data_IF_094967864833
#
_entry.id   IF_094967864833
#
_cell.length_a   1.000
_cell.length_b   1.000
_cell.length_c   1.000
_cell.angle_alpha   90.00
_cell.angle_beta   90.00
_cell.angle_gamma   90.00
#
_symmetry.space_group_name_H-M   'P 1'
#
loop_
_entity.id
_entity.type
_entity.pdbx_description
1 polymer ?
#
# COMPACT_ATOMS: atom_id res chain seq x y z
N UNK A 1 -31.48 15.86 67.22
CA UNK A 1 -31.04 15.90 65.72
C UNK A 1 -30.36 15.04 65.24
N UNK A 2 -30.42 14.85 64.25
CA UNK A 2 -29.55 13.76 63.06
C UNK A 2 -29.00 12.53 63.29
N UNK A 3 -30.05 11.26 63.07
CA UNK A 3 -29.65 10.67 61.90
C UNK A 3 -28.76 10.31 61.19
N UNK A 4 -28.15 8.98 60.92
CA UNK A 4 -27.32 8.03 59.97
C UNK A 4 -27.45 6.61 60.24
N UNK A 5 -28.76 6.16 59.87
CA UNK A 5 -28.58 4.41 59.16
C UNK A 5 -27.90 4.51 57.45
N UNK A 6 -27.21 3.54 57.67
CA UNK A 6 -27.59 2.56 56.36
C UNK A 6 -26.64 0.97 56.61
N UNK A 7 -27.30 0.14 56.51
CA UNK A 7 -27.05 -1.28 56.22
C UNK A 7 -26.68 -1.24 54.73
N UNK A 8 -26.17 -2.07 53.90
CA UNK A 8 -26.42 -2.71 52.89
C UNK A 8 -25.35 -3.84 52.25
N UNK A 9 -25.31 -4.85 52.61
CA UNK A 9 -24.92 -5.55 51.84
C UNK A 9 -25.92 -6.71 51.16
N UNK A 10 -25.81 -7.89 50.36
CA UNK A 10 -26.55 -8.72 49.46
C UNK A 10 -26.85 -8.03 48.04
N UNK A 11 -26.08 -8.06 47.21
CA UNK A 11 -25.55 -8.98 46.15
C UNK A 11 -26.75 -9.48 46.07
N UNK A 12 -26.42 -10.17 44.40
CA UNK A 12 -27.24 -11.33 43.46
C UNK A 12 -27.92 -10.44 42.12
N UNK A 13 -27.40 -10.75 41.17
CA UNK A 13 -28.33 -11.34 39.73
C UNK A 13 -26.90 -11.28 38.58
N UNK A 14 -26.15 -12.39 38.69
CA UNK A 14 -26.01 -12.49 36.73
C UNK A 14 -27.09 -12.77 35.87
N UNK A 15 -26.84 -11.42 34.70
CA UNK A 15 -27.38 -11.66 33.37
C UNK A 15 -26.79 -11.85 32.06
N UNK A 16 -25.96 -12.94 32.31
CA UNK A 16 -25.56 -13.07 30.55
C UNK A 16 -26.41 -12.64 29.62
N UNK A 17 -25.62 -10.80 29.20
CA UNK A 17 -25.91 -10.54 27.65
C UNK A 17 -24.86 -10.72 26.85
N UNK A 18 -24.30 -11.94 26.02
CA UNK A 18 -23.81 -11.73 24.92
C UNK A 18 -24.13 -11.53 23.51
N UNK A 19 -24.41 -10.52 23.30
CA UNK A 19 -24.38 -9.80 22.54
C UNK A 19 -23.63 -8.33 22.58
N UNK A 20 -21.83 -8.61 21.91
CA UNK A 20 -21.05 -7.58 20.84
C UNK A 20 -21.39 -8.73 19.87
N UNK A 21 -22.09 -8.49 19.16
CA UNK A 21 -21.85 -8.48 17.57
C UNK A 21 -21.65 -7.02 17.09
N UNK A 22 -20.02 -6.91 17.86
CA UNK A 22 -19.17 -5.47 17.30
C UNK A 22 -17.80 -6.31 16.96
N UNK A 23 -18.18 -7.91 15.75
CA UNK A 23 -17.06 -7.75 15.01
C UNK A 23 -17.18 -6.89 14.19
N UNK A 24 -16.11 -5.82 14.29
CA UNK A 24 -15.29 -4.82 13.80
C UNK A 24 -14.32 -5.65 12.62
N UNK A 25 -14.58 -5.78 11.13
CA UNK A 25 -13.87 -6.33 10.29
C UNK A 25 -12.30 -6.00 10.86
N UNK A 26 -11.95 -7.02 11.14
CA UNK A 26 -10.13 -7.39 10.93
C UNK A 26 -9.31 -6.70 9.68
N UNK A 27 -10.40 -4.91 9.03
CA UNK A 27 -9.63 -4.42 8.43
C UNK A 27 -8.12 -4.51 8.32
N UNK A 28 -7.45 -5.41 7.71
CA UNK A 28 -5.63 -5.03 7.57
C UNK A 28 -5.76 -4.04 7.54
N UNK A 29 -4.87 -3.11 8.77
CA UNK A 29 -4.80 -2.17 8.87
C UNK A 29 -3.93 -1.81 7.91
N UNK A 30 -4.41 -0.22 7.19
CA UNK A 30 -3.73 -0.05 6.01
C UNK A 30 -2.05 0.52 6.16
N UNK A 31 -0.99 0.18 5.62
CA UNK A 31 0.04 0.59 5.66
C UNK A 31 0.70 1.24 4.55
N UNK A 32 1.03 2.64 4.72
CA UNK A 32 1.90 3.15 3.49
C UNK A 32 3.04 2.78 3.28
N UNK A 33 3.67 2.91 1.61
CA UNK A 33 4.64 2.28 1.46
C UNK A 33 6.18 3.45 1.38
N UNK A 34 7.50 3.05 0.95
CA UNK A 34 8.67 3.67 1.20
C UNK A 34 8.55 3.71 -0.01
N UNK A 35 9.32 4.06 -1.53
CA UNK A 35 9.44 4.22 -2.60
C UNK A 35 10.97 5.04 -2.75
N UNK A 36 11.65 4.03 -3.41
CA UNK A 36 13.26 4.58 -3.83
C UNK A 36 13.32 3.77 -5.22
N UNK A 37 13.96 5.05 -5.90
CA UNK A 37 14.47 4.49 -6.92
C UNK A 37 15.93 3.61 -6.94
N UNK A 38 15.68 2.31 -7.73
CA UNK A 38 16.94 1.83 -7.96
C UNK A 38 18.29 2.26 -8.66
N UNK A 39 19.75 2.55 -8.22
CA UNK A 39 19.91 2.81 -9.86
C UNK A 39 20.13 1.37 -10.54
N UNK A 40 19.73 1.74 -11.92
CA UNK A 40 19.96 0.82 -12.90
C UNK A 40 21.56 1.42 -13.95
N UNK A 41 22.05 0.16 -13.42
CA UNK A 41 23.02 0.17 -14.63
C UNK A 41 22.46 -1.14 -15.71
N UNK A 42 22.67 -0.09 -17.02
CA UNK A 42 22.38 -1.15 -18.51
C UNK A 42 21.16 -2.11 -18.28
N UNK A 43 20.62 -1.60 -19.37
CA UNK A 43 19.25 -2.59 -19.68
C UNK A 43 19.05 -3.67 -19.24
N UNK A 44 17.80 -3.49 -18.06
CA UNK A 44 16.87 -4.57 -18.04
C UNK A 44 15.75 -4.77 -19.05
N UNK A 45 16.09 -5.84 -20.07
CA UNK A 45 15.65 -6.77 -20.81
C UNK A 45 14.51 -7.02 -20.58
N UNK A 46 13.83 -6.63 -19.51
CA UNK A 46 12.35 -7.72 -18.37
C UNK A 46 11.18 -7.27 -19.60
N UNK A 47 10.47 -8.23 -19.85
CA UNK A 47 9.39 -8.00 -20.61
C UNK A 47 8.59 -7.08 -19.79
N UNK A 48 8.31 -5.57 -20.48
CA UNK A 48 7.15 -5.52 -20.15
C UNK A 48 5.96 -5.48 -20.45
N UNK A 49 5.18 -6.05 -19.53
CA UNK A 49 4.00 -7.28 -19.76
C UNK A 49 2.82 -5.91 -19.94
N UNK A 50 1.70 -6.08 -20.96
CA UNK A 50 0.55 -5.19 -21.62
C UNK A 50 0.21 -4.41 -20.79
N UNK A 51 0.74 -4.37 -19.32
CA UNK A 51 0.12 -4.01 -18.71
C UNK A 51 0.89 -2.60 -18.25
N UNK A 52 2.19 -2.54 -19.16
CA UNK A 52 2.89 -1.33 -19.06
C UNK A 52 3.48 -1.61 -17.91
N UNK A 53 3.80 -2.36 -16.68
CA UNK A 53 4.81 -2.84 -15.77
C UNK A 53 4.95 -4.23 -15.29
N UNK A 54 6.14 -4.47 -14.56
CA UNK A 54 6.03 -6.20 -13.89
C UNK A 54 6.27 -5.68 -12.59
N UNK A 55 5.92 -6.51 -11.65
CA UNK A 55 6.55 -6.68 -10.52
C UNK A 55 6.74 -7.91 -9.94
N UNK A 56 8.05 -8.34 -9.19
CA UNK A 56 8.73 -9.29 -8.62
C UNK A 56 8.67 -8.80 -6.82
N UNK A 57 8.58 -10.18 -6.07
CA UNK A 57 9.05 -9.71 -4.75
C UNK A 57 10.18 -10.32 -4.59
N UNK A 58 10.99 -9.70 -4.20
CA UNK A 58 12.24 -9.98 -3.78
C UNK A 58 13.30 -9.58 -2.34
N UNK A 59 13.32 -10.82 -1.58
CA UNK A 59 13.81 -10.52 -0.08
C UNK A 59 12.93 -9.73 0.86
N UNK A 60 11.87 -9.54 0.78
CA UNK A 60 10.40 -8.85 1.10
C UNK A 60 10.06 -7.56 0.69
N UNK A 61 10.57 -6.99 -0.60
CA UNK A 61 10.80 -5.63 -1.26
C UNK A 61 9.89 -5.80 -2.47
N UNK A 62 9.24 -4.91 -2.68
CA UNK A 62 8.45 -5.34 -4.37
C UNK A 62 9.79 -4.30 -5.37
N UNK A 63 9.75 -5.32 -5.87
CA UNK A 63 10.49 -4.73 -7.10
C UNK A 63 9.71 -4.25 -8.02
N UNK A 64 9.77 -3.01 -8.90
CA UNK A 64 8.84 -2.88 -9.69
C UNK A 64 9.32 -2.19 -11.33
N UNK A 65 8.99 -2.85 -12.28
CA UNK A 65 9.60 -2.37 -13.37
C UNK A 65 8.83 -2.16 -13.92
N UNK A 66 9.02 -0.81 -14.75
CA UNK A 66 8.16 0.08 -15.68
C UNK A 66 8.64 0.65 -16.78
N UNK A 67 8.19 1.06 -17.95
CA UNK A 67 9.12 1.73 -18.98
C UNK A 67 8.16 2.76 -19.15
N UNK A 68 8.63 4.05 -19.69
CA UNK A 68 8.47 5.11 -20.37
C UNK A 68 9.64 6.13 -20.66
N UNK A 69 9.26 7.27 -20.97
CA UNK A 69 10.23 8.77 -21.79
C UNK A 69 11.50 8.71 -20.77
N UNK A 70 12.76 9.29 -21.04
CA UNK A 70 13.77 9.54 -20.23
C UNK A 70 13.33 10.71 -19.44
N UNK A 71 12.53 12.10 -20.22
CA UNK A 71 12.39 12.87 -19.32
C UNK A 71 10.59 13.21 -18.79
N UNK A 72 9.82 12.03 -18.79
CA UNK A 72 8.57 11.65 -18.30
C UNK A 72 8.79 10.08 -17.86
N UNK A 73 9.14 9.86 -16.97
CA UNK A 73 10.36 8.83 -16.21
C UNK A 73 8.56 7.73 -15.23
N UNK A 74 8.31 6.94 -15.66
CA UNK A 74 6.67 6.40 -14.94
C UNK A 74 6.92 6.19 -13.16
N UNK A 75 7.43 7.05 -12.58
CA UNK A 75 7.53 7.47 -11.28
C UNK A 75 6.23 7.02 -10.53
N UNK A 76 6.43 5.90 -9.59
CA UNK A 76 5.12 5.88 -8.36
C UNK A 76 5.73 7.25 -7.12
N UNK A 77 4.66 7.77 -6.91
CA UNK A 77 4.45 8.73 -6.17
C UNK A 77 4.39 8.14 -4.63
N UNK A 78 3.33 7.35 -4.68
CA UNK A 78 2.37 6.92 -3.49
C UNK A 78 2.38 5.45 -3.67
N UNK A 79 1.59 4.43 -1.92
CA UNK A 79 0.71 3.49 -2.64
C UNK A 79 0.58 3.20 -1.14
N UNK A 80 -0.47 1.99 -0.99
CA UNK A 80 -0.73 1.88 0.47
C UNK A 80 -1.11 0.12 0.29
N UNK A 81 -0.43 -0.54 1.36
CA UNK A 81 -0.90 -2.23 1.53
C UNK A 81 -2.21 -2.17 2.74
N UNK A 82 -3.12 -3.23 1.99
CA UNK A 82 -4.23 -3.48 2.85
C UNK A 82 -4.39 -4.93 1.98
N UNK A 83 -5.02 -5.84 3.19
CA UNK A 83 -5.68 -7.11 2.44
C UNK A 83 -4.87 -7.82 1.54
N UNK A 84 -3.58 -7.81 1.66
CA UNK A 84 -2.69 -8.75 0.36
C UNK A 84 -2.63 -7.91 -0.93
N UNK A 85 -3.28 -6.71 -1.01
CA UNK A 85 -3.28 -5.85 -2.13
C UNK A 85 -2.07 -4.57 -1.84
N UNK A 86 -1.23 -4.35 -2.94
CA UNK A 86 -0.51 -3.42 -2.72
C UNK A 86 -1.16 -2.33 -4.12
N UNK A 87 -1.39 -0.97 -3.60
CA UNK A 87 -1.83 -0.28 -4.49
C UNK A 87 -0.92 1.03 -4.90
N UNK A 88 -0.45 1.10 -5.78
CA UNK A 88 0.23 1.99 -6.25
C UNK A 88 -0.05 3.27 -7.26
N UNK A 89 -0.15 4.52 -6.50
CA UNK A 89 -0.09 5.81 -7.60
C UNK A 89 0.57 6.25 -8.40
N UNK A 90 0.74 6.71 -9.61
CA UNK A 90 1.87 6.83 -10.46
C UNK A 90 1.76 8.60 -10.61
N UNK A 91 3.00 9.19 -9.91
CA UNK A 91 3.28 11.07 -10.52
C UNK A 91 2.63 11.43 -11.64
N UNK A 92 1.20 12.28 -11.84
CA UNK A 92 1.29 12.95 -12.73
C UNK A 92 1.69 13.75 -13.71
N UNK A 93 1.65 13.78 -14.80
CA UNK A 93 2.48 14.62 -15.76
C UNK A 93 1.16 15.67 -16.07
N UNK A 94 1.54 16.98 -16.29
CA UNK A 94 0.99 17.57 -16.86
C UNK A 94 0.66 17.48 -18.81
N UNK A 95 -0.06 17.50 -19.16
CA UNK A 95 -0.86 17.20 -20.10
C UNK A 95 0.57 18.09 -21.71
N UNK A 96 0.70 19.39 -20.92
CA UNK A 96 1.63 20.11 -22.30
C UNK A 96 3.21 19.98 -21.44
N UNK A 97 3.82 19.02 -20.61
CA UNK A 97 4.72 18.01 -20.30
C UNK A 97 5.81 17.92 -21.55
N UNK A 98 6.57 18.10 -22.06
CA UNK A 98 7.51 18.03 -23.13
C UNK A 98 8.27 16.94 -22.90
N UNK A 99 7.47 15.45 -23.09
CA UNK A 99 7.90 14.04 -23.23
C UNK A 99 8.99 13.65 -24.65
N UNK A 100 10.43 13.00 -23.72
CA UNK A 100 11.19 12.65 -25.00
C UNK A 100 10.23 11.26 -25.65
N UNK A 101 11.19 11.14 -26.95
CA UNK A 101 10.06 9.73 -27.58
C UNK A 101 11.06 8.24 -27.60
N UNK A 102 12.42 8.96 -26.61
CA UNK A 102 13.46 7.75 -26.09
C UNK A 102 12.75 6.93 -24.98
N UNK A 103 12.81 5.59 -25.10
CA UNK A 103 11.71 4.34 -24.26
C UNK A 103 12.91 3.92 -23.33
N UNK A 104 13.01 3.72 -21.84
CA UNK A 104 13.31 3.13 -21.10
C UNK A 104 12.91 2.31 -20.04
N UNK A 105 13.77 1.49 -19.50
CA UNK A 105 12.84 0.96 -18.39
C UNK A 105 13.62 1.50 -17.11
N UNK A 106 11.99 1.77 -15.96
CA UNK A 106 12.89 2.37 -15.03
C UNK A 106 12.52 1.17 -13.76
N UNK A 107 13.34 1.37 -12.77
CA UNK A 107 13.09 0.16 -11.43
C UNK A 107 13.19 1.10 -9.98
N UNK A 108 11.94 0.87 -9.61
CA UNK A 108 11.56 1.12 -7.90
C UNK A 108 10.90 0.37 -7.14
N UNK A 109 12.20 0.65 -5.74
CA UNK A 109 11.92 -0.50 -4.91
C UNK A 109 10.75 0.21 -3.86
N UNK A 110 10.23 -1.09 -3.62
CA UNK A 110 8.78 -0.72 -2.71
C UNK A 110 8.99 -1.52 -1.48
N UNK A 111 9.03 -0.69 -0.38
CA UNK A 111 8.90 -1.17 0.91
C UNK A 111 8.13 -0.74 1.90
N UNK A 112 7.35 -1.67 2.78
CA UNK A 112 6.31 -1.28 4.10
C UNK A 112 6.80 -0.14 4.97
N UNK A 113 6.44 1.02 4.99
CA UNK A 113 6.86 1.66 6.33
C UNK A 113 6.99 1.44 7.43
N UNK A 114 6.55 0.65 7.93
CA UNK A 114 6.54 -0.43 9.26
C UNK A 114 7.79 -1.21 9.21
N UNK A 115 8.29 -0.75 8.34
CA UNK A 115 9.48 -2.14 8.28
C UNK A 115 9.25 -4.00 8.27
N UNK A 116 7.79 -4.08 7.84
CA UNK A 116 7.34 -5.38 7.61
C UNK A 116 7.84 -5.69 6.36
N UNK A 117 7.80 -7.38 5.87
CA UNK A 117 8.20 -7.53 4.69
C UNK A 117 6.69 -7.94 3.73
N UNK A 118 6.80 -7.49 2.47
CA UNK A 118 5.40 -7.98 1.37
C UNK A 118 5.93 -9.81 1.96
N UNK A 119 4.74 -10.50 1.72
CA UNK A 119 4.42 -11.59 1.21
C UNK A 119 4.98 -12.31 -0.43
N UNK A 120 5.79 -13.19 -0.72
CA UNK A 120 5.90 -13.33 -1.86
C UNK A 120 4.50 -13.62 -2.94
N UNK A 121 3.07 -13.57 -2.12
CA UNK A 121 2.21 -13.60 -3.05
C UNK A 121 1.40 -11.95 -3.26
N UNK A 122 1.88 -11.01 -3.13
CA UNK A 122 1.20 -9.93 -2.81
C UNK A 122 0.93 -9.37 -4.38
N UNK A 123 -0.68 -8.98 -4.08
CA UNK A 123 -1.02 -8.45 -5.71
C UNK A 123 -0.53 -7.11 -5.67
N UNK A 124 0.21 -6.42 -6.83
CA UNK A 124 0.16 -5.18 -7.47
C UNK A 124 -0.89 -4.56 -8.31
N UNK A 125 -1.25 -3.70 -7.55
CA UNK A 125 -2.36 -2.38 -8.88
C UNK A 125 -1.56 -1.48 -9.06
N UNK A 126 -1.36 -1.00 -9.90
CA UNK A 126 -0.70 0.49 -10.68
C UNK A 126 -2.18 1.20 -11.34
N UNK A 127 -2.88 2.25 -10.67
CA UNK A 127 -3.70 2.99 -10.88
C UNK A 127 -2.54 4.01 -12.53
N UNK A 128 -3.42 3.62 -13.75
CA UNK A 128 -2.96 4.38 -14.62
C UNK A 128 -3.56 5.99 -14.85
N UNK A 129 -1.92 6.21 -15.81
CA UNK A 129 -2.07 8.09 -15.38
C UNK A 129 -3.23 8.49 -16.20
N UNK A 130 -4.17 9.37 -15.85
CA UNK A 130 -5.21 9.85 -15.89
C UNK A 130 -4.72 10.94 -16.44
N UNK A 131 -4.65 10.93 -18.06
CA UNK A 131 -4.19 12.49 -18.89
C UNK A 131 -5.66 13.04 -19.48
N UNK A 132 -5.97 13.69 -18.57
CA UNK A 132 -7.32 14.94 -18.39
C UNK A 132 -6.73 15.71 -19.86
#
# INVERSE_FOLDING_TARGET
MKKTTLFGAAAVALLFLSACSGGSAANGAEVTVEISEASMDADIGGDIGEQGFNSEVKDGVVILDTAGSSTCPPTIASGTYADGVLKLEREKYEPTQPCTMDYRTFRQEISLSDGAKFPDDVKVEVAAQVIE
#
